data_IF_380472902304
#
_entry.id   IF_380472902304
#
_cell.length_a   1.000
_cell.length_b   1.000
_cell.length_c   1.000
_cell.angle_alpha   90.00
_cell.angle_beta   90.00
_cell.angle_gamma   90.00
#
_symmetry.space_group_name_H-M   'P 1'
#
loop_
_entity.id
_entity.type
_entity.pdbx_description
1 polymer ?
#
# COMPACT_ATOMS: atom_id res chain seq x y z
N UNK A 1 10.38 -0.34 -6.09
CA UNK A 1 9.30 -1.02 -5.22
C UNK A 1 9.59 -0.35 -3.36
N UNK A 2 8.97 0.72 -3.09
CA UNK A 2 9.38 1.07 -1.71
C UNK A 2 8.05 0.29 -0.78
N UNK A 3 8.71 -0.50 -0.10
CA UNK A 3 7.90 -0.99 1.15
C UNK A 3 8.16 -0.37 2.44
N UNK A 4 8.97 0.09 2.99
CA UNK A 4 9.50 0.90 4.35
C UNK A 4 9.78 1.85 3.80
N UNK A 5 10.07 2.51 2.74
CA UNK A 5 9.55 3.64 1.92
C UNK A 5 8.36 4.75 2.73
N UNK A 6 7.47 3.82 2.24
CA UNK A 6 5.73 4.49 2.36
C UNK A 6 5.11 4.09 3.10
N UNK A 7 5.69 3.26 4.15
CA UNK A 7 4.74 2.49 5.48
C UNK A 7 3.38 2.56 5.32
N UNK A 8 2.74 2.34 3.90
CA UNK A 8 1.36 2.33 3.33
C UNK A 8 1.02 3.93 4.13
N UNK A 9 1.58 4.94 3.74
CA UNK A 9 1.32 6.25 4.22
C UNK A 9 0.84 7.10 2.92
N UNK A 10 0.00 7.73 2.51
CA UNK A 10 -0.52 8.76 1.43
C UNK A 10 0.38 9.84 1.44
N UNK A 11 1.00 10.30 2.49
CA UNK A 11 1.75 11.71 2.22
C UNK A 11 3.19 11.40 1.55
N UNK A 12 3.53 10.11 2.30
CA UNK A 12 4.71 9.68 1.89
C UNK A 12 5.08 9.61 0.48
N UNK A 13 4.12 8.47 -0.22
CA UNK A 13 3.22 8.10 -1.78
C UNK A 13 3.78 9.21 -2.32
N UNK A 14 2.32 10.49 -2.20
CA UNK A 14 2.50 11.63 -2.83
C UNK A 14 4.59 12.05 -3.02
N UNK A 15 5.08 12.30 -1.66
CA UNK A 15 6.28 13.02 -1.68
C UNK A 15 7.24 11.64 -2.75
N UNK A 16 7.09 10.72 -2.78
CA UNK A 16 7.97 9.67 -3.48
C UNK A 16 7.21 9.98 -5.17
N UNK A 17 6.26 9.40 -5.23
CA UNK A 17 5.60 10.32 -6.42
C UNK A 17 6.57 11.70 -6.84
N UNK A 18 6.30 12.70 -6.66
CA UNK A 18 7.00 13.68 -7.07
C UNK A 18 8.08 13.94 -7.57
N UNK A 19 9.08 12.91 -6.71
CA UNK A 19 10.39 12.80 -6.73
C UNK A 19 10.50 11.57 -7.33
N UNK A 20 9.71 11.12 -8.04
CA UNK A 20 9.92 10.16 -9.03
C UNK A 20 11.18 8.75 -8.03
N UNK A 21 10.57 8.73 -7.40
CA UNK A 21 11.74 7.79 -6.09
C UNK A 21 11.47 6.45 -6.37
N UNK A 22 10.18 5.88 -6.80
CA UNK A 22 9.89 4.70 -7.74
C UNK A 22 8.74 4.13 -8.44
N UNK A 23 8.11 3.27 -8.69
CA UNK A 23 7.09 2.75 -9.72
C UNK A 23 6.25 2.04 -9.21
N UNK A 24 6.14 1.82 -7.86
CA UNK A 24 5.20 0.83 -7.11
C UNK A 24 5.30 0.73 -5.09
N UNK A 25 4.61 0.81 -4.69
CA UNK A 25 4.48 0.12 -3.19
C UNK A 25 3.62 -1.07 -2.91
N UNK A 26 4.43 -1.60 -1.67
CA UNK A 26 3.42 -2.57 -1.30
C UNK A 26 2.59 -1.95 0.02
N UNK A 27 1.44 -2.52 0.21
CA UNK A 27 0.49 -2.09 0.89
C UNK A 27 0.85 -3.24 1.75
N UNK A 28 0.51 -2.89 3.34
CA UNK A 28 0.24 -3.51 4.39
C UNK A 28 -0.63 -3.16 5.31
N UNK A 29 -1.77 -3.76 5.17
CA UNK A 29 -3.10 -3.07 5.88
C UNK A 29 -2.77 -2.38 7.29
N UNK A 30 -2.27 -3.26 7.91
CA UNK A 30 -1.64 -3.30 9.04
C UNK A 30 -1.01 -2.12 10.00
N UNK A 31 -0.44 -1.76 8.75
CA UNK A 31 0.25 -0.26 9.07
C UNK A 31 -0.29 1.31 8.70
N UNK A 32 -1.70 0.72 8.19
CA UNK A 32 -2.19 2.64 8.05
C UNK A 32 -3.85 2.13 8.94
N UNK A 33 -3.79 1.12 9.71
CA UNK A 33 -5.21 1.22 10.97
C UNK A 33 -6.18 0.66 10.22
N UNK A 34 -6.14 0.97 9.18
CA UNK A 34 -7.81 1.06 8.60
C UNK A 34 -7.60 0.39 6.85
N UNK A 35 -9.30 -0.64 6.72
CA UNK A 35 -9.42 -0.86 5.43
C UNK A 35 -9.28 0.22 4.37
N UNK A 36 -10.42 1.39 5.11
CA UNK A 36 -10.52 2.23 4.69
C UNK A 36 -9.19 3.36 3.83
N UNK A 37 -8.73 3.46 4.85
CA UNK A 37 -7.22 4.21 4.62
C UNK A 37 -6.08 3.72 3.23
N UNK A 38 -6.21 2.26 3.51
CA UNK A 38 -5.73 1.25 2.93
C UNK A 38 -5.88 1.61 1.28
N UNK A 39 -7.23 1.34 1.25
CA UNK A 39 -8.19 1.31 -0.31
C UNK A 39 -7.68 3.06 -0.99
N UNK A 40 -7.82 3.80 0.03
CA UNK A 40 -7.24 5.08 -0.10
C UNK A 40 -6.09 4.96 -0.97
N UNK A 41 -4.99 4.08 -0.30
CA UNK A 41 -3.53 4.59 -0.70
C UNK A 41 -3.34 3.45 -2.30
N UNK A 42 -4.30 2.71 -2.10
CA UNK A 42 -4.12 1.83 -3.20
C UNK A 42 -5.10 2.45 -4.92
N UNK A 43 -5.99 2.86 -4.21
CA UNK A 43 -6.53 3.89 -5.76
C UNK A 43 -6.18 5.61 -6.13
N UNK A 44 -4.48 5.61 -5.08
CA UNK A 44 -4.02 7.12 -5.22
C UNK A 44 -2.62 6.26 -6.31
N UNK A 45 -2.21 5.29 -5.93
CA UNK A 45 -0.88 4.64 -6.16
C UNK A 45 -1.48 4.36 -7.87
N UNK A 46 -2.56 3.82 -7.95
CA UNK A 46 -3.12 3.07 -9.12
C UNK A 46 -3.34 4.53 -10.40
N UNK A 47 -4.43 5.31 -9.54
CA UNK A 47 -4.05 6.37 -10.37
C UNK A 47 -2.50 7.48 -11.09
N UNK A 48 -1.58 7.28 -10.15
CA UNK A 48 -0.18 7.55 -10.57
C UNK A 48 -0.11 6.68 -11.72
N UNK A 49 -0.12 5.50 -12.19
CA UNK A 49 -0.17 4.65 -13.28
C UNK A 49 0.99 3.54 -12.05
N UNK A 50 1.09 4.15 -10.79
CA UNK A 50 1.96 3.37 -9.58
C UNK A 50 1.09 1.78 -9.68
N UNK A 51 2.35 0.56 -9.28
CA UNK A 51 1.75 -1.16 -9.30
C UNK A 51 1.65 -0.72 -7.77
N UNK A 52 0.46 -1.78 -7.32
CA UNK A 52 0.16 -1.72 -6.11
C UNK A 52 0.42 -3.24 -5.68
N UNK A 53 1.32 -3.54 -4.49
CA UNK A 53 1.58 -4.98 -4.40
C UNK A 53 1.14 -5.49 -2.72
N UNK A 54 -0.29 -6.14 -2.86
CA UNK A 54 -0.80 -6.37 -0.91
C UNK A 54 0.65 -7.25 -0.79
N UNK A 55 0.82 -7.10 1.05
CA UNK A 55 1.77 -8.10 1.31
C UNK A 55 0.95 -8.38 2.65
N UNK A 56 0.59 -9.42 2.63
CA UNK A 56 0.12 -10.42 4.15
C UNK A 56 1.75 -10.77 4.63
N UNK A 57 1.84 -10.24 6.07
CA UNK A 57 2.80 -10.78 6.60
C UNK A 57 2.59 -12.39 7.08
N UNK A 58 3.48 -13.20 6.95
CA UNK A 58 3.86 -14.10 6.97
C UNK A 58 3.15 -15.16 8.37
N UNK A 59 2.38 -14.10 8.69
CA UNK A 59 1.75 -14.33 10.46
C UNK A 59 0.23 -14.74 9.56
N UNK A 60 0.06 -15.94 8.73
CA UNK A 60 -1.33 -16.30 8.75
C UNK A 60 -2.03 -17.09 10.02
N UNK A 61 -2.78 -15.87 10.73
CA UNK A 61 -4.07 -16.77 11.70
C UNK A 61 -5.13 -16.43 10.55
N UNK A 62 -6.12 -17.84 10.87
CA UNK A 62 -6.69 -17.93 9.41
C UNK A 62 -7.99 -17.01 9.20
N UNK A 63 -7.85 -16.10 8.69
CA UNK A 63 -8.87 -15.03 8.58
C UNK A 63 -9.04 -15.20 6.83
N UNK A 64 -10.22 -16.05 6.50
CA UNK A 64 -10.29 -16.43 4.98
C UNK A 64 -11.50 -15.34 4.51
N UNK A 65 -11.33 -13.79 4.85
CA UNK A 65 -12.17 -13.00 4.50
C UNK A 65 -11.97 -12.46 3.26
N UNK A 66 -11.28 -12.85 2.71
CA UNK A 66 -10.70 -12.23 0.71
C UNK A 66 -10.86 -13.60 0.18
N UNK A 67 -12.30 -13.62 -0.47
CA UNK A 67 -12.53 -14.50 -1.16
C UNK A 67 -13.88 -14.25 -1.83
N UNK A 68 -14.15 -12.62 -2.12
CA UNK A 68 -14.76 -12.64 -2.82
C UNK A 68 -13.95 -10.75 -3.66
#
# INVERSE_FOLDING_TARGET
MGDDLYVTNIERLEKGMAEKASNSILIKPNQIGTLSETLTVIKRAQKAGWTTVISHRSGETEDTTIAD
#
